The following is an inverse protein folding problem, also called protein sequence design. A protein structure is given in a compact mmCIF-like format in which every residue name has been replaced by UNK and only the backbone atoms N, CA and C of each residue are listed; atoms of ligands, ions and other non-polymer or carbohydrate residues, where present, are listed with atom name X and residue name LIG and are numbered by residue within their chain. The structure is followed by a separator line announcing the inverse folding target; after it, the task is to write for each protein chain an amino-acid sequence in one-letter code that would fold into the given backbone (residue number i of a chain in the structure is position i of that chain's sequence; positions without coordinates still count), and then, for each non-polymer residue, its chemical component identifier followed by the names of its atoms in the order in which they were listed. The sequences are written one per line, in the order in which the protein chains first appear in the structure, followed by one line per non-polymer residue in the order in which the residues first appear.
data_IF_394450215815
#
_entry.id   IF_394450215815
#
_cell.length_a   1.000
_cell.length_b   1.000
_cell.length_c   1.000
_cell.angle_alpha   90.00
_cell.angle_beta   90.00
_cell.angle_gamma   90.00
#
_symmetry.space_group_name_H-M   'P 1'
#
loop_
_entity.id
_entity.type
_entity.pdbx_description
1 polymer ?
#
# COMPACT_ATOMS: atom_id res chain seq x y z
N UNK A 1 -16.07 -11.05 19.33
CA UNK A 1 -15.30 -9.99 18.49
C UNK A 1 -16.07 -10.31 17.02
N UNK A 2 -16.40 -8.96 17.26
CA UNK A 2 -17.16 -8.00 15.87
C UNK A 2 -16.34 -6.82 15.54
N UNK A 3 -16.30 -7.15 14.20
CA UNK A 3 -15.40 -6.34 13.39
C UNK A 3 -16.52 -5.47 12.44
N UNK A 4 -16.86 -4.47 12.71
CA UNK A 4 -17.33 -3.38 12.22
C UNK A 4 -16.66 -2.39 10.96
N UNK A 5 -16.70 -2.41 9.44
CA UNK A 5 -16.27 -1.89 8.57
C UNK A 5 -16.88 -0.46 8.12
N UNK A 6 -16.21 0.66 7.88
CA UNK A 6 -16.39 2.08 7.64
C UNK A 6 -15.73 2.38 6.67
N UNK A 7 -16.37 3.03 5.50
CA UNK A 7 -15.63 3.88 4.59
C UNK A 7 -15.84 5.42 4.87
N UNK A 8 -14.98 5.76 5.46
CA UNK A 8 -14.18 7.08 6.00
C UNK A 8 -13.51 7.98 4.58
N UNK A 9 -14.23 9.13 4.38
CA UNK A 9 -14.00 10.36 3.77
C UNK A 9 -13.86 11.83 4.21
N UNK A 10 -13.79 12.95 3.56
CA UNK A 10 -13.17 14.11 4.31
C UNK A 10 -12.84 14.25 5.65
N UNK A 11 -13.55 14.85 6.56
CA UNK A 11 -13.15 14.83 7.72
C UNK A 11 -12.44 13.64 8.92
N UNK A 12 -13.42 12.66 8.29
CA UNK A 12 -13.28 11.05 9.04
C UNK A 12 -12.54 10.92 8.55
N UNK A 13 -11.88 10.64 7.45
CA UNK A 13 -10.90 10.21 6.80
C UNK A 13 -9.52 11.00 7.44
N UNK A 14 -9.66 12.08 7.78
CA UNK A 14 -8.58 13.07 8.48
C UNK A 14 -8.28 12.40 10.01
N UNK A 15 -9.02 11.79 10.83
CA UNK A 15 -9.70 12.38 11.95
C UNK A 15 -8.82 10.44 12.32
N UNK A 16 -8.86 9.49 11.19
CA UNK A 16 -8.17 8.31 11.27
C UNK A 16 -6.63 8.37 10.84
N UNK A 17 -5.94 8.99 10.12
CA UNK A 17 -4.37 8.82 9.71
C UNK A 17 -3.24 8.52 10.91
N UNK A 18 -3.31 9.01 12.45
CA UNK A 18 -2.92 8.61 12.82
C UNK A 18 -2.87 6.84 13.55
N UNK A 19 -4.08 6.50 13.16
CA UNK A 19 -4.10 4.99 13.40
C UNK A 19 -3.74 4.27 11.79
N UNK A 20 -4.29 4.73 10.85
CA UNK A 20 -3.57 4.13 9.51
C UNK A 20 -2.26 4.47 9.29
N UNK A 21 -1.49 5.42 9.92
CA UNK A 21 0.22 5.96 9.91
C UNK A 21 0.49 4.36 10.80
N UNK A 22 -0.02 4.08 12.26
CA UNK A 22 0.55 3.20 12.70
C UNK A 22 0.47 1.86 12.38
N UNK A 23 -0.93 1.90 11.41
CA UNK A 23 -0.76 0.18 11.09
C UNK A 23 0.16 -0.13 10.06
N UNK A 24 0.20 1.08 8.94
CA UNK A 24 1.20 1.26 7.86
C UNK A 24 2.42 0.80 8.08
N UNK A 25 2.94 1.55 9.37
CA UNK A 25 4.43 0.88 10.02
C UNK A 25 4.84 0.03 10.67
N UNK A 26 3.51 -0.44 11.17
CA UNK A 26 3.50 -1.96 11.89
C UNK A 26 3.69 -2.97 10.71
N UNK A 27 2.57 -2.60 9.70
CA UNK A 27 2.63 -3.72 8.75
C UNK A 27 3.81 -3.57 7.17
N UNK A 28 4.51 -2.32 6.92
CA UNK A 28 5.71 -2.41 6.24
C UNK A 28 7.15 -2.47 6.80
N UNK A 29 6.95 -2.37 8.09
CA UNK A 29 8.33 -2.89 8.83
C UNK A 29 8.56 -4.60 8.85
N UNK A 30 7.63 -5.21 8.33
CA UNK A 30 7.62 -6.47 8.38
C UNK A 30 8.15 -6.77 6.66
N UNK A 31 8.55 -8.19 6.29
CA UNK A 31 8.51 -8.46 5.42
C UNK A 31 7.27 -8.83 4.43
N UNK A 32 7.47 -8.28 3.23
CA UNK A 32 8.33 -7.93 2.45
C UNK A 32 8.89 -6.47 1.98
N UNK A 33 7.94 -5.89 2.94
CA UNK A 33 8.47 -4.02 3.09
C UNK A 33 9.71 -3.93 3.69
N UNK A 34 10.06 -4.30 4.81
CA UNK A 34 11.20 -3.98 5.25
C UNK A 34 11.01 -2.38 5.46
N UNK A 35 10.61 -1.55 5.68
CA UNK A 35 10.92 -0.37 5.45
C UNK A 35 10.58 0.04 6.90
N UNK A 36 11.99 0.71 7.14
CA UNK A 36 12.83 1.55 7.96
C UNK A 36 12.16 2.80 8.51
N UNK A 37 11.04 3.70 8.15
CA UNK A 37 10.19 4.55 8.80
C UNK A 37 9.65 4.65 10.20
N UNK A 38 9.50 6.26 10.22
CA UNK A 38 8.66 6.68 11.32
C UNK A 38 7.09 6.81 11.26
N UNK A 39 6.03 6.76 12.54
CA UNK A 39 4.68 7.32 12.61
C UNK A 39 5.07 8.32 11.58
N UNK A 40 5.59 9.18 11.92
CA UNK A 40 5.55 10.54 11.43
C UNK A 40 6.02 10.95 10.25
N UNK A 41 6.64 9.88 9.21
CA UNK A 41 6.63 9.77 8.28
C UNK A 41 5.78 9.43 7.36
N UNK A 42 5.40 8.45 7.72
CA UNK A 42 4.13 7.78 7.58
C UNK A 42 2.72 9.00 7.50
N UNK A 43 2.72 9.42 8.30
CA UNK A 43 1.92 10.63 8.47
C UNK A 43 2.27 11.74 7.50
N UNK A 44 3.27 12.35 7.39
CA UNK A 44 3.71 13.35 6.33
C UNK A 44 3.22 12.25 4.98
N UNK A 45 3.70 11.07 4.80
CA UNK A 45 3.48 10.54 3.76
C UNK A 45 1.59 10.37 3.09
N UNK A 46 1.20 10.11 3.95
CA UNK A 46 -0.15 9.81 3.47
C UNK A 46 -1.62 11.39 3.91
N UNK A 47 -0.74 12.43 4.39
CA UNK A 47 -1.48 13.61 4.49
C UNK A 47 -1.85 14.17 3.19
N UNK A 48 -0.93 13.92 2.19
CA UNK A 48 -1.57 14.75 0.58
C UNK A 48 -2.59 14.01 0.26
N UNK A 49 -2.86 12.52 0.55
CA UNK A 49 -4.00 11.67 -0.21
C UNK A 49 -5.09 12.05 1.19
N UNK A 50 -5.26 12.31 2.28
CA UNK A 50 -6.24 12.75 2.98
C UNK A 50 -6.84 14.11 2.54
N UNK A 51 -6.10 14.85 2.16
CA UNK A 51 -6.41 16.14 1.68
C UNK A 51 -7.71 16.27 0.38
N UNK A 52 -7.34 15.33 -0.31
CA UNK A 52 -7.83 15.09 -1.38
C UNK A 52 -9.76 14.81 -1.34
N UNK A 53 -10.04 15.26 -2.37
CA UNK A 53 -12.08 14.91 -2.35
C UNK A 53 -12.40 13.57 -3.16
N UNK A 54 -11.41 13.03 -3.62
CA UNK A 54 -11.79 12.07 -4.03
C UNK A 54 -10.85 10.68 -3.47
N UNK A 55 -10.47 10.95 -2.04
CA UNK A 55 -9.68 10.01 -1.33
C UNK A 55 -10.89 9.30 -0.39
N UNK A 56 -10.53 7.83 -0.21
CA UNK A 56 -11.44 7.05 0.67
C UNK A 56 -10.51 6.38 1.53
N UNK A 57 -10.79 5.58 2.88
CA UNK A 57 -9.99 5.04 3.82
C UNK A 57 -10.81 4.15 3.91
N UNK A 58 -11.29 2.77 3.62
CA UNK A 58 -12.13 1.91 3.83
C UNK A 58 -11.68 1.09 5.40
N UNK A 59 -12.40 1.29 6.75
CA UNK A 59 -11.27 0.75 7.93
C UNK A 59 -12.45 -0.04 8.57
N UNK A 60 -11.51 -1.24 9.36
CA UNK A 60 -11.78 -2.03 10.07
C UNK A 60 -11.72 -1.66 11.46
N UNK A 61 -12.96 -1.92 12.29
CA UNK A 61 -12.74 -1.54 14.05
C UNK A 61 -13.04 -2.36 14.55
N UNK A 62 -12.16 -2.67 15.76
CA UNK A 62 -12.55 -3.72 16.93
C UNK A 62 -12.76 -2.77 18.18
N UNK A 63 -13.78 -3.10 18.35
CA UNK A 63 -14.51 -2.10 20.26
C UNK A 63 -14.12 -0.57 19.95
N UNK A 64 -13.77 -0.02 18.91
CA UNK A 64 -13.86 1.71 18.06
C UNK A 64 -12.49 1.79 17.68
N UNK A 65 -11.21 0.56 18.25
CA UNK A 65 -9.70 0.71 17.71
C UNK A 65 -9.52 0.02 15.85
N UNK A 66 -9.11 1.54 15.57
CA UNK A 66 -8.83 0.96 14.03
C UNK A 66 -7.61 -0.11 13.76
N UNK A 67 -7.73 -1.45 13.50
CA UNK A 67 -7.47 -2.82 12.95
C UNK A 67 -7.29 -3.28 12.04
N UNK A 68 -8.03 -2.38 10.70
CA UNK A 68 -7.27 -2.76 9.63
C UNK A 68 -7.43 -1.71 8.46
N UNK A 69 -6.67 -1.22 7.59
CA UNK A 69 -7.39 -0.11 6.71
C UNK A 69 -7.02 -0.68 5.36
N UNK A 70 -7.83 0.13 4.29
CA UNK A 70 -7.48 0.38 2.86
C UNK A 70 -7.39 1.24 2.20
N UNK A 71 -6.47 2.28 2.03
CA UNK A 71 -6.58 3.61 1.11
C UNK A 71 -7.13 3.54 -0.45
N UNK A 72 -7.72 3.89 -0.73
CA UNK A 72 -8.18 4.47 -2.15
C UNK A 72 -8.22 5.95 -2.84
N UNK A 73 -7.97 6.19 -4.11
CA UNK A 73 -7.96 7.66 -4.64
C UNK A 73 -7.79 7.16 -5.89
N UNK A 74 -7.90 8.21 -7.01
CA UNK A 74 -7.44 8.13 -8.83
C UNK A 74 -6.18 7.89 -8.40
N UNK A 75 -5.60 7.14 -9.54
CA UNK A 75 -4.14 7.22 -9.67
C UNK A 75 -3.77 8.41 -10.23
N UNK A 76 -4.55 9.85 -10.85
CA UNK A 76 -3.89 10.65 -11.68
C UNK A 76 -4.05 11.77 -10.47
N UNK A 77 -3.06 12.37 -10.08
CA UNK A 77 -2.37 13.06 -8.92
C UNK A 77 -1.76 11.98 -7.95
N UNK A 78 -1.39 10.47 -7.86
CA UNK A 78 -0.16 10.02 -7.31
C UNK A 78 0.86 10.63 -7.35
N UNK A 79 2.21 9.85 -6.69
CA UNK A 79 3.39 9.80 -7.46
C UNK A 79 3.93 9.62 -8.68
N UNK A 80 4.06 10.60 -9.55
CA UNK A 80 4.97 9.97 -10.66
C UNK A 80 5.29 8.36 -11.34
N UNK A 81 6.05 8.06 -9.83
CA UNK A 81 6.12 6.58 -10.15
C UNK A 81 5.40 5.82 -10.39
N UNK A 82 3.96 6.12 -9.90
CA UNK A 82 3.28 5.22 -9.65
C UNK A 82 2.36 5.45 -11.28
N UNK A 83 2.11 6.90 -11.52
CA UNK A 83 1.08 7.07 -12.58
C UNK A 83 1.95 6.76 -14.01
N UNK A 84 3.40 6.87 -14.40
CA UNK A 84 4.19 6.98 -15.11
C UNK A 84 3.97 5.49 -16.22
N UNK A 85 4.32 4.45 -15.47
CA UNK A 85 3.98 3.14 -15.93
C UNK A 85 2.90 2.86 -16.78
N UNK A 86 1.88 3.61 -15.99
CA UNK A 86 0.40 3.39 -16.77
C UNK A 86 -0.21 4.13 -18.02
N UNK A 87 1.30 4.98 -18.08
CA UNK A 87 0.86 5.96 -19.34
C UNK A 87 0.91 5.26 -20.82
N UNK A 88 1.58 4.10 -21.09
CA UNK A 88 1.61 3.35 -22.40
C UNK A 88 0.28 1.96 -22.06
N UNK A 89 -0.24 2.24 -20.77
CA UNK A 89 -1.07 1.04 -20.40
C UNK A 89 -2.53 1.04 -21.02
N UNK A 90 -2.64 1.91 -21.66
CA UNK A 90 -4.32 2.01 -22.22
C UNK A 90 -5.25 2.23 -21.34
N UNK A 91 -6.22 3.28 -20.83
CA UNK A 91 -7.36 3.19 -20.35
C UNK A 91 -7.14 3.47 -18.94
N UNK A 92 -8.38 4.23 -17.87
CA UNK A 92 -8.49 4.31 -16.97
C UNK A 92 -9.35 3.07 -15.74
N UNK A 93 -9.76 2.37 -16.77
CA UNK A 93 -11.17 1.43 -16.29
C UNK A 93 -10.26 0.22 -15.46
N UNK A 94 -9.52 0.64 -14.86
CA UNK A 94 -9.30 -0.75 -13.33
C UNK A 94 -9.00 -0.13 -12.15
N UNK A 95 -9.03 -0.80 -11.33
CA UNK A 95 -8.57 -0.64 -9.90
C UNK A 95 -6.89 -1.45 -9.84
N UNK A 96 -6.23 -0.67 -9.40
CA UNK A 96 -4.41 -0.94 -9.07
C UNK A 96 -4.28 -1.27 -7.73
N UNK A 97 -3.14 -1.84 -7.81
CA UNK A 97 -2.01 -1.88 -6.38
C UNK A 97 -0.83 -2.11 -6.95
N UNK A 98 0.44 -1.99 -6.34
CA UNK A 98 1.52 -2.71 -6.26
C UNK A 98 1.82 -3.48 -4.70
N UNK A 99 2.75 -4.39 -5.16
CA UNK A 99 3.60 -5.32 -4.41
C UNK A 99 4.86 -4.72 -4.39
N UNK A 100 5.81 -5.06 -3.40
CA UNK A 100 7.46 -5.52 -3.25
C UNK A 100 7.65 -6.85 -3.89
N UNK A 101 8.44 -6.79 -4.98
CA UNK A 101 9.16 -8.31 -5.69
C UNK A 101 10.35 -8.35 -4.74
N UNK A 102 10.50 -9.37 -4.08
CA UNK A 102 12.25 -9.53 -2.87
C UNK A 102 12.17 -11.04 -4.03
N UNK A 103 13.22 -11.37 -4.11
CA UNK A 103 13.99 -12.94 -4.91
C UNK A 103 13.30 -13.67 -3.73
N UNK A 104 13.36 -14.98 -4.49
CA UNK A 104 13.30 -16.25 -3.92
C UNK A 104 13.89 -17.20 -2.95
N UNK A 105 14.87 -16.37 -2.62
CA UNK A 105 15.78 -16.64 -1.86
C UNK A 105 16.17 -15.85 -0.57
N UNK A 106 15.56 -14.48 -0.54
CA UNK A 106 15.35 -13.41 0.56
C UNK A 106 15.69 -14.01 2.01
N UNK A 107 16.67 -14.13 2.03
CA UNK A 107 17.53 -14.90 3.60
C UNK A 107 16.60 -13.95 4.72
N UNK A 108 15.91 -13.11 5.04
CA UNK A 108 15.25 -12.34 5.72
C UNK A 108 13.57 -12.44 5.78
N UNK A 109 13.24 -13.25 4.65
CA UNK A 109 12.10 -13.93 4.77
C UNK A 109 11.96 -14.83 5.76
N UNK A 110 10.47 -14.49 6.60
CA UNK A 110 10.11 -15.18 7.70
C UNK A 110 9.58 -16.70 7.65
N UNK A 111 9.88 -17.64 8.50
CA UNK A 111 9.45 -18.99 7.97
C UNK A 111 7.93 -18.92 8.20
N UNK A 112 7.08 -19.82 7.44
CA UNK A 112 5.96 -19.23 6.89
C UNK A 112 5.20 -18.18 6.76
N UNK A 113 5.72 -17.48 5.99
CA UNK A 113 5.74 -16.24 4.74
C UNK A 113 4.52 -16.56 3.90
N UNK A 114 3.27 -15.88 4.16
CA UNK A 114 2.45 -16.21 2.84
C UNK A 114 1.95 -15.58 1.47
N UNK A 115 2.36 -16.38 0.31
CA UNK A 115 2.07 -15.39 -0.56
C UNK A 115 0.59 -14.81 -0.35
N UNK A 116 0.09 -13.84 -0.64
CA UNK A 116 -0.95 -12.66 -1.35
C UNK A 116 -1.99 -13.07 -2.26
N UNK A 117 -1.05 -13.46 -3.27
CA UNK A 117 -1.32 -13.95 -4.89
C UNK A 117 -2.46 -14.41 -4.83
N UNK A 118 -2.49 -15.89 -4.34
CA UNK A 118 -3.79 -16.49 -4.21
C UNK A 118 -4.66 -16.00 -3.93
N UNK A 119 -4.99 -15.23 -3.10
CA UNK A 119 -5.99 -14.00 -2.14
C UNK A 119 -6.71 -13.24 -3.28
N UNK A 120 -5.77 -12.51 -3.76
CA UNK A 120 -5.96 -11.46 -4.93
C UNK A 120 -6.34 -11.94 -6.15
N UNK A 121 -5.82 -13.14 -6.74
CA UNK A 121 -6.60 -13.74 -7.76
C UNK A 121 -7.68 -14.59 -7.75
N UNK A 122 -7.65 -14.73 -6.60
CA UNK A 122 -9.45 -15.19 -6.25
C UNK A 122 -10.40 -13.71 -6.44
N UNK A 123 -10.22 -12.42 -6.66
CA UNK A 123 -10.69 -11.65 -7.03
C UNK A 123 -10.51 -10.72 -8.02
N UNK A 124 -10.18 -11.36 -9.18
CA UNK A 124 -9.81 -11.27 -10.50
C UNK A 124 -8.72 -10.12 -10.26
N UNK A 125 -7.89 -9.77 -9.79
CA UNK A 125 -6.81 -8.92 -9.71
C UNK A 125 -5.57 -10.17 -10.56
N UNK A 126 -4.55 -9.59 -11.57
CA UNK A 126 -3.59 -10.08 -11.95
C UNK A 126 -2.60 -9.17 -11.97
N UNK A 127 -1.55 -9.54 -12.04
CA UNK A 127 -0.22 -9.06 -12.49
C UNK A 127 0.30 -8.91 -13.82
N UNK A 128 0.57 -7.64 -14.26
CA UNK A 128 0.80 -7.08 -15.40
C UNK A 128 1.89 -7.07 -16.05
N UNK A 129 2.30 -8.16 -16.64
CA UNK A 129 3.84 -8.13 -17.32
C UNK A 129 4.40 -7.21 -17.72
N UNK A 130 5.39 -6.92 -17.00
CA UNK A 130 6.12 -5.02 -17.39
C UNK A 130 6.10 -3.96 -16.87
N UNK A 131 4.19 -3.70 -16.16
CA UNK A 131 4.04 -2.77 -15.40
C UNK A 131 4.56 -3.00 -14.44
N UNK A 132 5.52 -2.96 -13.96
CA UNK A 132 6.37 -2.13 -12.74
C UNK A 132 6.75 -0.99 -12.13
N UNK A 133 7.09 -0.98 -11.09
CA UNK A 133 8.02 0.61 -10.96
C UNK A 133 9.30 0.61 -10.00
N UNK A 134 9.62 1.90 -9.55
CA UNK A 134 10.79 1.51 -8.25
C UNK A 134 9.97 2.60 -7.16
N UNK A 135 10.53 2.03 -6.20
CA UNK A 135 10.11 3.16 -5.41
C UNK A 135 11.43 3.00 -4.38
N UNK A 136 11.99 4.00 -3.60
CA UNK A 136 13.24 4.20 -2.82
C UNK A 136 12.39 4.48 -1.54
N UNK A 137 13.11 3.41 -0.34
CA UNK A 137 13.09 3.87 0.89
C UNK A 137 14.69 3.26 1.70
N UNK A 138 14.73 3.23 3.03
CA UNK A 138 15.51 2.88 3.50
C UNK A 138 14.69 1.42 4.37
N UNK A 139 15.81 0.28 4.47
CA UNK A 139 15.41 -1.18 4.82
C UNK A 139 15.82 -1.03 6.25
N UNK A 140 14.95 -1.84 7.05
CA UNK A 140 15.40 -2.25 8.27
C UNK A 140 17.00 -2.99 8.08
N UNK A 141 17.92 -2.73 8.74
CA UNK A 141 19.12 -3.31 9.07
C UNK A 141 20.45 -3.22 7.74
N UNK A 142 19.32 -2.22 7.15
CA UNK A 142 20.76 -1.58 5.81
C UNK A 142 21.21 -0.40 5.84
N UNK A 143 21.56 -0.02 7.16
CA UNK A 143 21.80 1.64 7.13
C UNK A 143 20.88 3.00 7.07
N UNK A 144 21.38 3.82 6.67
CA UNK A 144 20.60 4.91 6.65
C UNK A 144 20.07 5.21 5.18
N UNK A 145 20.95 4.49 3.91
CA UNK A 145 20.70 4.77 3.17
C UNK A 145 19.38 3.90 2.66
N UNK A 146 18.86 5.36 1.46
CA UNK A 146 17.19 4.56 0.72
C UNK A 146 17.95 3.30 -0.47
N UNK A 147 17.46 2.10 -0.27
CA UNK A 147 17.41 1.34 -1.47
C UNK A 147 16.43 1.30 -2.70
N UNK A 148 16.51 1.31 -4.06
CA UNK A 148 15.48 1.14 -4.87
C UNK A 148 14.62 0.02 -4.77
N UNK A 149 13.23 -0.04 -4.46
CA UNK A 149 12.84 -1.15 -4.12
C UNK A 149 11.79 -1.52 -6.02
N UNK A 150 11.90 -2.96 -6.48
CA UNK A 150 10.61 -3.18 -7.33
C UNK A 150 9.69 -3.62 -7.06
N UNK A 151 8.63 -2.77 -7.53
CA UNK A 151 7.04 -3.28 -7.09
C UNK A 151 6.68 -3.45 -8.62
N UNK A 152 5.43 -4.81 -8.69
CA UNK A 152 4.91 -5.42 -9.84
C UNK A 152 3.61 -4.84 -9.05
N UNK A 153 2.98 -3.97 -10.38
CA UNK A 153 1.40 -3.68 -10.76
C UNK A 153 0.45 -4.91 -10.55
N UNK A 154 -0.53 -4.69 -10.01
CA UNK A 154 -2.10 -5.90 -10.11
C UNK A 154 -3.02 -5.19 -10.37
N UNK A 155 -3.26 -5.58 -11.55
CA UNK A 155 -4.44 -5.20 -12.04
C UNK A 155 -6.29 -6.16 -11.93
N UNK A 156 -7.20 -4.90 -11.49
CA UNK A 156 -8.55 -6.02 -11.93
C UNK A 156 -9.54 -4.46 -12.63
N UNK A 157 -9.42 -5.33 -13.73
CA UNK A 157 -10.79 -4.27 -14.45
C UNK A 157 -12.22 -4.36 -13.75
N UNK A 158 -12.80 -2.78 -14.03
CA UNK A 158 -14.10 -2.66 -13.14
C UNK A 158 -15.08 -3.00 -14.39
#
# INVERSE_FOLDING_TARGET
MSIAVETLTGPRLIDALPDVARLRIAVFREWPYLYDGSVADERHYIEPFARRRDAVIVAAFDGGQLVGATTGAPLLGQHPEFVAPFAAHGGLDFIAFCAVVRAAGDPRRPEGARDLAPFWCKRDYAPVDGLVTSFDWREVGDGPEEVANRMQFWLRRL
#
